data_IF_716820533548
#
_entry.id   IF_716820533548
#
_cell.length_a   1.000
_cell.length_b   1.000
_cell.length_c   1.000
_cell.angle_alpha   90.00
_cell.angle_beta   90.00
_cell.angle_gamma   90.00
#
_symmetry.space_group_name_H-M   'P 1'
#
loop_
_entity.id
_entity.type
_entity.pdbx_description
1 polymer ?
#
# COMPACT_ATOMS: atom_id res chain seq x y z
N UNK A 1 -24.88 10.48 -18.23
CA UNK A 1 -24.34 9.98 -16.98
C UNK A 1 -23.04 10.19 -17.06
N UNK A 2 -23.02 9.99 -15.68
CA UNK A 2 -21.57 10.16 -14.98
C UNK A 2 -20.60 9.48 -15.12
N UNK A 3 -19.36 9.21 -14.85
CA UNK A 3 -18.31 8.00 -15.31
C UNK A 3 -17.29 8.44 -14.30
N UNK A 4 -17.33 7.08 -13.37
CA UNK A 4 -16.25 6.75 -12.71
C UNK A 4 -15.05 5.74 -13.06
N UNK A 5 -13.97 6.37 -12.71
CA UNK A 5 -13.05 4.99 -13.23
C UNK A 5 -12.41 4.67 -11.53
N UNK A 6 -12.69 2.68 -11.47
CA UNK A 6 -12.23 2.63 -10.49
C UNK A 6 -10.73 2.22 -10.77
N UNK A 7 -9.51 2.67 -9.78
CA UNK A 7 -7.93 2.73 -10.29
C UNK A 7 -7.97 1.23 -9.77
N UNK A 8 -7.08 -0.02 -10.87
CA UNK A 8 -6.83 -1.23 -10.45
C UNK A 8 -5.86 -1.45 -10.55
N UNK A 9 -4.96 -2.75 -10.19
CA UNK A 9 -3.87 -3.57 -11.02
C UNK A 9 -4.47 -3.72 -12.30
N UNK A 10 -3.90 -4.18 -13.43
CA UNK A 10 -3.90 -4.84 -14.84
C UNK A 10 -4.32 -5.90 -14.70
N UNK A 11 -4.02 -7.63 -13.88
CA UNK A 11 -4.26 -8.49 -13.38
C UNK A 11 -4.93 -8.43 -11.98
N UNK A 12 -6.06 -8.85 -11.95
CA UNK A 12 -6.84 -9.27 -10.49
C UNK A 12 -6.27 -11.02 -10.12
N UNK A 13 -5.84 -11.77 -10.89
CA UNK A 13 -5.43 -13.02 -10.79
C UNK A 13 -4.67 -13.04 -9.03
N UNK A 14 -5.60 -13.91 -8.31
CA UNK A 14 -5.36 -14.32 -7.37
C UNK A 14 -5.68 -12.85 -6.39
N UNK A 15 -6.11 -12.08 -6.93
CA UNK A 15 -6.56 -11.02 -5.62
C UNK A 15 -7.90 -11.17 -5.27
N UNK A 16 -8.01 -10.84 -4.16
CA UNK A 16 -10.01 -11.18 -3.32
C UNK A 16 -10.29 -8.77 -3.36
N UNK A 17 -11.06 -9.31 -4.57
CA UNK A 17 -12.16 -7.94 -4.43
C UNK A 17 -13.18 -7.83 -4.46
N UNK A 18 -13.97 -6.31 -3.63
CA UNK A 18 -14.92 -6.11 -3.56
C UNK A 18 -15.83 -5.08 -4.34
N UNK A 19 -14.96 -4.54 -5.42
CA UNK A 19 -15.35 -3.36 -6.24
C UNK A 19 -16.30 -3.93 -7.10
N UNK A 20 -17.14 -4.56 -7.45
CA UNK A 20 -18.12 -5.24 -8.41
C UNK A 20 -19.83 -4.78 -7.28
N UNK A 21 -19.08 -5.01 -6.05
CA UNK A 21 -20.72 -4.78 -5.02
C UNK A 21 -21.33 -3.47 -5.12
N UNK A 22 -20.07 -2.12 -5.49
CA UNK A 22 -20.67 -1.08 -5.33
C UNK A 22 -21.20 -0.52 -6.78
N UNK A 23 -20.69 -1.55 -8.04
CA UNK A 23 -20.97 -0.79 -9.15
C UNK A 23 -22.78 -0.85 -9.23
N UNK A 24 -24.14 -1.81 -9.09
CA UNK A 24 -25.17 -1.48 -9.37
C UNK A 24 -25.65 -0.33 -8.40
N UNK A 25 -25.18 0.07 -6.92
CA UNK A 25 -25.71 0.99 -6.18
C UNK A 25 -25.45 2.45 -7.05
N UNK A 26 -24.06 2.43 -7.18
CA UNK A 26 -23.48 3.58 -8.16
C UNK A 26 -24.36 3.74 -9.31
N UNK A 27 -24.59 2.56 -10.37
CA UNK A 27 -25.57 2.54 -11.51
C UNK A 27 -27.28 3.50 -11.43
N UNK A 28 -27.72 2.99 -10.28
CA UNK A 28 -28.90 3.42 -9.97
C UNK A 28 -28.81 4.98 -8.90
N UNK A 29 -27.59 5.66 -8.70
CA UNK A 29 -27.49 7.25 -8.36
C UNK A 29 -26.42 7.71 -9.99
N UNK A 30 -26.81 7.18 -11.19
CA UNK A 30 -26.56 7.63 -12.24
C UNK A 30 -25.14 7.70 -12.70
N UNK A 31 -24.56 6.89 -12.56
CA UNK A 31 -23.08 6.47 -12.42
C UNK A 31 -22.93 5.44 -13.41
N UNK A 32 -21.83 5.30 -14.25
CA UNK A 32 -21.42 4.26 -15.32
C UNK A 32 -19.92 4.12 -14.39
N UNK A 33 -19.26 2.77 -13.94
CA UNK A 33 -17.54 2.67 -13.22
C UNK A 33 -17.41 1.80 -14.51
N UNK A 34 -15.67 2.41 -14.42
CA UNK A 34 -14.97 1.58 -15.47
C UNK A 34 -14.01 1.54 -14.90
N UNK A 35 -13.41 -0.38 -14.93
CA UNK A 35 -11.94 -0.36 -14.31
C UNK A 35 -10.98 -0.07 -15.15
N UNK A 36 -9.80 1.13 -14.86
CA UNK A 36 -8.87 1.14 -15.08
C UNK A 36 -7.80 0.75 -14.46
N UNK A 37 -6.56 -0.08 -14.86
CA UNK A 37 -5.50 -0.02 -14.98
C UNK A 37 -4.46 1.08 -14.55
N UNK A 38 -3.94 1.16 -13.35
CA UNK A 38 -3.31 2.25 -13.09
C UNK A 38 -1.99 2.54 -13.84
N UNK A 39 -1.59 2.03 -14.19
CA UNK A 39 -0.16 1.62 -15.11
C UNK A 39 -0.66 1.98 -16.81
N UNK A 40 -2.12 2.27 -17.05
CA UNK A 40 -2.52 2.10 -18.10
C UNK A 40 -2.44 3.83 -18.92
N UNK A 41 -2.10 4.19 -20.26
CA UNK A 41 -2.20 5.38 -20.77
C UNK A 41 -3.47 6.10 -20.80
N UNK A 42 -4.23 5.70 -19.54
CA UNK A 42 -5.92 6.32 -19.88
C UNK A 42 -5.91 7.72 -19.70
N UNK A 43 -7.06 8.63 -20.52
CA UNK A 43 -7.08 9.87 -21.02
C UNK A 43 -7.98 10.33 -19.61
N UNK A 44 -7.44 10.70 -18.28
CA UNK A 44 -7.95 11.07 -17.23
C UNK A 44 -9.15 11.61 -17.50
N UNK A 45 -9.11 12.83 -17.85
CA UNK A 45 -10.09 14.15 -18.55
C UNK A 45 -11.13 13.45 -18.79
N UNK A 46 -11.82 11.91 -19.34
CA UNK A 46 -12.63 11.27 -19.72
C UNK A 46 -13.84 11.21 -18.59
N UNK A 47 -12.76 11.11 -17.45
CA UNK A 47 -13.59 10.86 -16.18
C UNK A 47 -14.18 12.24 -15.04
N UNK A 48 -15.69 11.84 -14.41
CA UNK A 48 -15.97 12.82 -13.62
C UNK A 48 -15.00 12.62 -12.39
N UNK A 49 -15.01 11.62 -11.71
CA UNK A 49 -14.38 11.12 -10.96
C UNK A 49 -13.20 9.65 -10.93
N UNK A 50 -11.84 9.41 -10.57
CA UNK A 50 -11.55 8.31 -9.76
C UNK A 50 -11.35 8.05 -8.83
N UNK A 51 -11.49 6.92 -8.47
CA UNK A 51 -11.13 6.14 -7.38
C UNK A 51 -10.28 5.24 -7.00
N UNK A 52 -9.60 5.14 -6.09
CA UNK A 52 -8.04 4.53 -5.83
C UNK A 52 -8.55 3.22 -5.11
N UNK A 53 -9.30 1.77 -5.75
CA UNK A 53 -9.30 0.65 -5.33
C UNK A 53 -8.45 -0.70 -4.98
N UNK A 54 -8.04 -1.22 -6.22
CA UNK A 54 -7.14 -2.46 -6.22
C UNK A 54 -5.79 -2.41 -6.63
N UNK A 55 -5.23 -1.50 -6.37
CA UNK A 55 -4.08 -1.04 -6.92
C UNK A 55 -2.81 -1.29 -6.39
N UNK A 56 -3.40 -2.97 -6.05
CA UNK A 56 -2.45 -3.63 -5.24
C UNK A 56 -1.24 -4.28 -5.22
N UNK A 57 -0.17 -3.54 -6.13
CA UNK A 57 1.02 -3.83 -6.64
C UNK A 57 1.55 -2.42 -6.95
N UNK A 58 0.88 -1.40 -6.56
CA UNK A 58 1.71 -0.25 -6.33
C UNK A 58 2.99 -0.09 -5.56
N UNK A 59 3.62 -1.14 -4.65
CA UNK A 59 4.32 -0.70 -4.08
C UNK A 59 5.75 -1.63 -4.40
N UNK A 60 5.55 -2.27 -5.54
CA UNK A 60 6.37 -2.34 -6.89
C UNK A 60 7.34 -1.04 -7.81
N UNK A 61 6.43 0.29 -7.62
CA UNK A 61 6.72 1.30 -8.32
C UNK A 61 6.27 2.46 -7.52
N UNK A 62 6.22 2.26 -6.33
CA UNK A 62 5.12 3.65 -5.61
C UNK A 62 5.91 5.16 -6.24
N UNK A 63 6.93 5.89 -6.53
CA UNK A 63 7.09 6.67 -7.56
C UNK A 63 6.21 6.87 -8.50
N UNK A 64 6.21 6.00 -9.33
CA UNK A 64 5.23 5.57 -10.23
C UNK A 64 3.72 5.86 -10.28
N UNK A 65 3.49 5.24 -9.01
CA UNK A 65 1.91 5.49 -9.15
C UNK A 65 1.44 6.60 -8.03
N UNK A 66 2.46 7.35 -7.14
CA UNK A 66 2.22 9.12 -6.98
C UNK A 66 2.28 9.71 -8.36
N UNK A 67 2.97 9.72 -9.17
CA UNK A 67 3.20 10.52 -10.22
C UNK A 67 1.68 10.32 -11.10
N UNK A 68 1.23 8.90 -11.19
CA UNK A 68 -0.21 8.43 -12.13
C UNK A 68 -1.44 9.16 -11.13
N UNK A 69 -1.40 8.93 -9.35
CA UNK A 69 -2.33 10.13 -8.66
C UNK A 69 -1.77 11.51 -9.18
N UNK A 70 -0.77 11.80 -9.11
CA UNK A 70 -0.83 13.26 -9.77
C UNK A 70 -1.26 13.94 -10.78
N UNK A 71 -0.95 13.39 -11.99
CA UNK A 71 -1.81 13.36 -12.95
C UNK A 71 -3.04 13.22 -13.01
N UNK A 72 -4.12 12.62 -12.17
CA UNK A 72 -5.66 12.45 -12.34
C UNK A 72 -5.80 13.68 -11.41
N UNK A 73 -5.12 13.95 -10.88
CA UNK A 73 -5.32 15.18 -9.27
C UNK A 73 -5.50 16.05 -10.47
N UNK A 74 -4.38 16.42 -11.49
CA UNK A 74 -4.49 17.36 -12.05
C UNK A 74 -5.42 17.57 -12.77
N UNK A 75 -5.78 16.41 -13.59
CA UNK A 75 -6.82 16.49 -14.44
C UNK A 75 -8.66 17.18 -14.06
N UNK A 76 -9.12 16.93 -15.35
CA UNK A 76 -10.80 17.68 -15.02
C UNK A 76 -11.16 16.68 -13.43
N UNK A 77 -11.03 14.86 -14.20
CA UNK A 77 -11.30 14.20 -12.70
C UNK A 77 -11.07 14.19 -11.39
N UNK A 78 -12.24 14.31 -10.33
CA UNK A 78 -12.07 14.72 -9.11
C UNK A 78 -11.45 13.36 -8.69
N UNK A 79 -10.30 12.95 -8.46
CA UNK A 79 -9.58 12.16 -7.55
C UNK A 79 -9.92 12.01 -6.27
N UNK A 80 -11.17 10.56 -5.77
CA UNK A 80 -12.22 11.08 -4.81
C UNK A 80 -10.69 10.55 -3.34
N UNK A 81 -9.67 9.85 -3.44
CA UNK A 81 -9.25 9.59 -2.38
C UNK A 81 -8.10 10.97 -2.15
N UNK A 82 -7.72 11.52 -1.56
CA UNK A 82 -7.45 12.97 -0.71
C UNK A 82 -6.03 12.43 -1.53
N UNK A 83 -5.31 13.33 -2.09
CA UNK A 83 -3.74 13.04 -2.87
C UNK A 83 -2.72 13.00 -1.47
N UNK A 84 -2.85 14.27 -0.58
CA UNK A 84 -1.82 13.87 0.24
C UNK A 84 -1.98 12.61 1.48
N UNK A 85 -3.34 12.18 1.60
CA UNK A 85 -3.47 11.26 2.50
C UNK A 85 -2.74 9.94 1.65
N UNK A 86 -2.73 9.61 0.46
CA UNK A 86 -2.31 8.65 -0.34
C UNK A 86 -1.35 8.68 -0.20
N UNK A 87 -0.28 10.19 -0.53
CA UNK A 87 0.86 9.86 -0.25
C UNK A 87 1.40 9.59 1.42
N UNK A 88 0.93 10.04 2.25
CA UNK A 88 1.15 10.32 3.76
C UNK A 88 0.69 8.33 3.91
N UNK A 89 -0.16 8.42 3.69
CA UNK A 89 -0.42 6.70 4.31
C UNK A 89 -0.24 5.22 3.14
N UNK A 90 0.81 5.42 1.74
CA UNK A 90 1.29 4.45 1.59
C UNK A 90 2.61 4.30 2.27
N UNK A 91 3.55 4.72 2.84
CA UNK A 91 4.27 4.57 3.82
C UNK A 91 4.40 4.68 5.10
N UNK A 92 4.02 3.42 5.62
CA UNK A 92 3.74 2.99 6.85
C UNK A 92 4.23 3.43 8.17
N UNK A 93 5.54 4.58 8.10
CA UNK A 93 5.98 5.70 8.92
C UNK A 93 4.91 6.67 9.51
N UNK A 94 3.55 6.81 8.35
CA UNK A 94 2.52 7.44 8.80
C UNK A 94 1.92 6.95 10.51
N UNK A 95 2.28 6.16 10.78
CA UNK A 95 1.80 4.98 12.14
C UNK A 95 2.70 5.99 13.30
N UNK A 96 3.56 6.36 13.16
CA UNK A 96 4.71 6.87 13.95
C UNK A 96 3.63 8.51 14.65
N UNK A 97 2.97 9.26 13.17
CA UNK A 97 2.26 10.33 13.51
C UNK A 97 0.70 10.34 14.01
N UNK A 98 0.44 9.00 13.74
CA UNK A 98 -0.48 8.67 14.64
C UNK A 98 -0.37 8.76 16.32
N UNK A 99 0.56 7.46 16.21
CA UNK A 99 1.37 7.37 17.43
C UNK A 99 1.21 8.86 18.33
N UNK A 100 2.01 9.69 17.87
CA UNK A 100 2.15 11.45 18.57
C UNK A 100 1.15 11.56 18.60
N UNK A 101 -0.23 11.64 17.93
CA UNK A 101 -1.18 11.99 18.28
C UNK A 101 -2.02 11.13 19.35
N UNK A 102 -1.45 10.54 19.69
CA UNK A 102 -2.43 9.52 20.95
C UNK A 102 -2.99 8.39 21.13
N UNK A 103 -2.95 7.43 19.02
CA UNK A 103 -3.50 6.62 18.56
C UNK A 103 -2.72 5.27 19.13
N UNK A 104 -3.35 4.29 19.75
CA UNK A 104 -2.91 3.32 20.13
C UNK A 104 -2.09 2.42 18.69
N UNK A 105 -1.02 1.63 18.68
CA UNK A 105 -0.21 1.40 17.19
C UNK A 105 0.76 -0.13 17.63
N UNK A 106 0.37 -0.69 17.19
CA UNK A 106 1.67 -1.95 17.65
C UNK A 106 3.13 -1.25 18.05
N UNK A 107 3.39 -2.16 18.97
CA UNK A 107 4.84 -1.50 19.54
C UNK A 107 5.45 -2.03 18.18
N UNK A 108 6.29 -0.41 17.95
CA UNK A 108 7.40 -0.77 16.37
C UNK A 108 8.49 -0.31 16.91
N UNK A 109 9.81 -0.78 15.79
CA UNK A 109 11.08 -0.15 16.05
C UNK A 109 11.10 0.35 14.49
N UNK A 110 11.77 1.17 14.46
CA UNK A 110 12.19 1.81 12.80
C UNK A 110 13.42 1.56 12.15
N UNK A 111 13.46 0.82 11.25
CA UNK A 111 15.39 0.87 10.48
C UNK A 111 15.45 1.16 9.43
N UNK A 112 16.07 2.36 9.20
CA UNK A 112 16.55 2.98 8.11
C UNK A 112 16.96 1.42 7.55
N UNK A 113 17.85 0.45 7.89
CA UNK A 113 18.31 -1.16 7.13
C UNK A 113 18.50 -2.01 8.61
N UNK A 114 18.21 -3.01 7.37
CA UNK A 114 18.02 -4.61 8.92
C UNK A 114 19.27 -5.12 8.30
N UNK A 115 19.70 -5.14 9.42
CA UNK A 115 21.09 -6.37 9.60
C UNK A 115 20.77 -7.60 10.48
N UNK A 116 22.13 -8.51 10.27
CA UNK A 116 21.62 -9.80 10.94
C UNK A 116 21.50 -9.61 12.22
N UNK A 117 22.65 -8.68 12.54
CA UNK A 117 23.04 -8.24 13.99
C UNK A 117 21.20 -7.24 14.89
N UNK A 118 20.83 -7.57 13.86
CA UNK A 118 19.28 -6.48 14.52
C UNK A 118 18.63 -7.37 15.05
N UNK A 119 18.40 -8.34 14.25
CA UNK A 119 17.50 -9.42 14.17
C UNK A 119 16.85 -10.10 15.88
N UNK A 120 18.54 -10.37 16.70
CA UNK A 120 18.32 -11.02 17.88
C UNK A 120 18.10 -9.47 18.72
N UNK A 121 18.40 -8.41 18.58
CA UNK A 121 18.19 -7.39 19.14
C UNK A 121 17.12 -6.93 19.28
N UNK A 122 16.06 -6.91 18.21
CA UNK A 122 15.11 -6.40 18.30
C UNK A 122 14.00 -7.34 18.81
N UNK A 123 14.11 -8.76 19.12
CA UNK A 123 13.12 -9.57 20.37
C UNK A 123 13.80 -8.77 21.70
N UNK A 124 14.64 -8.67 21.78
CA UNK A 124 15.30 -7.86 23.06
C UNK A 124 14.10 -6.92 23.12
N UNK A 125 14.23 -6.10 22.25
CA UNK A 125 13.91 -4.25 22.18
C UNK A 125 12.42 -4.55 22.61
N UNK A 126 11.76 -5.52 21.72
CA UNK A 126 10.18 -5.41 21.76
C UNK A 126 9.83 -6.21 22.90
N UNK A 127 10.43 -7.29 22.93
CA UNK A 127 10.31 -8.11 24.56
C UNK A 127 9.42 -9.18 24.20
N UNK A 128 9.67 -9.41 22.69
CA UNK A 128 8.50 -10.55 22.61
C UNK A 128 9.38 -12.07 21.98
N UNK A 129 8.35 -13.03 21.48
CA UNK A 129 9.17 -14.01 20.92
C UNK A 129 8.59 -14.35 20.01
N UNK A 130 8.18 -13.80 19.40
CA UNK A 130 7.69 -13.70 17.75
C UNK A 130 7.69 -12.18 17.43
N UNK A 131 7.92 -11.99 15.99
CA UNK A 131 8.37 -10.33 15.65
C UNK A 131 8.00 -10.27 14.37
N UNK A 132 7.20 -9.36 13.79
CA UNK A 132 6.77 -8.90 12.55
C UNK A 132 8.06 -8.11 11.89
N UNK A 133 8.63 -8.91 10.45
CA UNK A 133 9.48 -7.31 9.95
C UNK A 133 8.77 -7.62 8.48
N UNK A 134 8.57 -6.13 8.35
CA UNK A 134 7.99 -5.73 6.79
C UNK A 134 8.48 -4.13 6.11
N UNK A 135 8.72 -3.99 5.11
CA UNK A 135 9.24 -2.50 4.52
C UNK A 135 7.73 -1.88 4.69
N UNK A 136 8.31 -0.77 5.05
CA UNK A 136 7.38 0.49 5.49
C UNK A 136 6.38 0.95 3.95
N UNK A 137 7.05 0.78 2.92
CA UNK A 137 6.21 0.63 1.78
C UNK A 137 5.29 -0.90 1.13
N UNK A 138 4.57 -1.29 1.10
CA UNK A 138 4.28 -3.09 1.42
C UNK A 138 2.55 -3.12 1.01
N UNK A 139 2.23 -3.62 0.33
CA UNK A 139 0.88 -4.39 0.43
C UNK A 139 1.09 -5.79 0.32
N UNK A 140 -0.48 -6.02 0.67
CA UNK A 140 -0.50 -7.77 0.40
C UNK A 140 0.16 -8.56 0.86
N UNK A 141 0.79 -8.32 2.32
CA UNK A 141 2.38 -9.29 3.20
C UNK A 141 3.62 -9.33 2.13
N UNK A 142 3.06 -8.70 0.54
CA UNK A 142 4.67 -8.45 0.23
C UNK A 142 6.00 -8.51 0.81
N UNK A 143 6.60 -9.17 1.20
CA UNK A 143 8.06 -9.23 1.93
C UNK A 143 7.65 -9.17 3.62
N UNK A 144 6.41 -9.79 3.50
CA UNK A 144 6.10 -9.61 5.36
C UNK A 144 6.33 -11.22 5.94
N UNK A 145 7.60 -10.78 7.27
CA UNK A 145 8.12 -12.17 7.24
C UNK A 145 7.63 -11.94 8.89
N UNK A 146 7.46 -13.24 9.61
CA UNK A 146 7.18 -13.60 11.01
C UNK A 146 8.61 -14.65 11.51
N UNK A 147 8.63 -14.07 12.57
CA UNK A 147 9.95 -14.85 12.77
C UNK A 147 9.91 -15.16 14.18
N UNK A 148 10.12 -16.40 14.69
CA UNK A 148 10.22 -16.53 16.53
C UNK A 148 11.94 -16.55 16.70
N UNK A 149 12.40 -16.32 17.56
CA UNK A 149 13.21 -16.09 18.54
C UNK A 149 13.67 -17.73 18.59
N UNK A 150 13.12 -18.82 18.59
CA UNK A 150 13.69 -20.08 18.39
C UNK A 150 13.97 -20.87 17.08
N UNK A 151 13.50 -19.85 16.18
CA UNK A 151 13.42 -20.49 15.13
C UNK A 151 14.98 -19.59 14.20
N UNK A 152 15.65 -20.67 14.36
CA UNK A 152 17.62 -20.79 13.51
C UNK A 152 17.30 -20.79 12.24
N UNK A 153 16.17 -20.80 11.49
CA UNK A 153 16.52 -21.06 10.59
C UNK A 153 15.89 -20.35 9.18
N UNK A 154 15.31 -18.91 10.32
CA UNK A 154 14.71 -17.61 9.41
C UNK A 154 16.48 -16.96 9.01
N UNK A 155 16.30 -17.30 8.03
CA UNK A 155 17.48 -16.45 6.71
C UNK A 155 17.45 -15.27 6.46
N UNK A 156 18.83 -14.61 7.73
CA UNK A 156 18.41 -13.25 8.00
C UNK A 156 19.04 -12.74 6.81
N UNK A 157 20.02 -13.41 5.90
CA UNK A 157 19.83 -12.90 4.50
C UNK A 157 19.13 -12.81 3.55
N UNK A 158 18.22 -13.67 3.27
CA UNK A 158 17.13 -13.46 2.66
C UNK A 158 16.11 -12.22 2.96
N UNK A 159 15.75 -11.74 3.80
CA UNK A 159 14.82 -10.84 4.80
C UNK A 159 16.19 -9.54 4.68
N UNK A 160 17.33 -9.65 4.58
CA UNK A 160 18.31 -8.02 4.84
C UNK A 160 18.08 -8.16 2.91
N UNK A 161 18.59 -8.79 2.53
CA UNK A 161 18.94 -8.44 0.95
C UNK A 161 17.74 -7.72 0.38
N UNK A 162 15.85 -7.91 1.06
CA UNK A 162 14.97 -7.16 -0.06
C UNK A 162 15.16 -6.15 0.94
N UNK A 163 15.09 -5.76 2.57
CA UNK A 163 15.49 -4.40 2.54
C UNK A 163 16.62 -3.52 1.96
N UNK A 164 17.59 -4.17 1.96
CA UNK A 164 18.26 -3.38 1.18
C UNK A 164 18.02 -2.34 -0.44
N UNK A 165 17.54 -3.00 -1.13
CA UNK A 165 16.69 -2.75 -2.46
C UNK A 165 15.85 -1.15 -2.19
N UNK A 166 15.25 -1.47 -1.01
CA UNK A 166 13.79 -0.75 -0.53
C UNK A 166 13.75 0.34 0.49
N UNK A 167 15.28 0.62 1.04
CA UNK A 167 15.23 1.74 1.86
C UNK A 167 14.88 2.92 1.55
#
# INVERSE_FOLDING_TARGET
>A
MRTCAFLTTADLTGFVTDDDLAIPALAERGWNVEHVAWRSDAEWDRFDAVVVRTTWDYQAAPAHFLQVLERIAASRARLANDLDVMRWNMDKRYLRDLEDAGVAIPRSVWLPKLTDDDVPRLFAELGADEIIIKPVVSANADHTYRVRREERGCRPDEIVDVFEERA
#
